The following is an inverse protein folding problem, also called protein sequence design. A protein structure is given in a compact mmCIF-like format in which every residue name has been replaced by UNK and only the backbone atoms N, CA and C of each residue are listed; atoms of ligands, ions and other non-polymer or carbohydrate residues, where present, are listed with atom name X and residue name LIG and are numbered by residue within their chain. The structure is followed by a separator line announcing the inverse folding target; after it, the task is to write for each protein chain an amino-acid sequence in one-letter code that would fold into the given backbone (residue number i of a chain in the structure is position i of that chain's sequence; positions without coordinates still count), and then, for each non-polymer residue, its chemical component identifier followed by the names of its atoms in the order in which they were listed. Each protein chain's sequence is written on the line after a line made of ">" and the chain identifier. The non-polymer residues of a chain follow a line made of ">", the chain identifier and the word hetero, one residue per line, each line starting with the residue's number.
data_IF_054428784828
#
_entry.id   IF_054428784828
#
_cell.length_a   1.000
_cell.length_b   1.000
_cell.length_c   1.000
_cell.angle_alpha   90.00
_cell.angle_beta   90.00
_cell.angle_gamma   90.00
#
_symmetry.space_group_name_H-M   'P 1'
#
loop_
_entity.id
_entity.type
_entity.pdbx_description
1 polymer ?
#
# COMPACT_ATOMS: atom_id res chain seq x y z
N UNK A 1 39.89 4.97 25.32
CA UNK A 1 39.13 5.97 25.01
C UNK A 1 39.14 5.96 23.89
N UNK A 2 38.32 5.49 22.95
CA UNK A 2 37.74 5.47 21.49
C UNK A 2 36.70 6.34 21.38
N UNK A 3 36.80 7.43 20.78
CA UNK A 3 36.46 8.64 20.59
C UNK A 3 35.19 7.83 19.61
N UNK A 4 33.49 8.45 20.20
CA UNK A 4 32.42 8.05 19.70
C UNK A 4 32.83 9.11 18.44
N UNK A 5 32.77 8.70 16.98
CA UNK A 5 32.49 9.99 16.37
C UNK A 5 31.66 9.66 15.44
N UNK A 6 30.17 10.43 15.96
CA UNK A 6 29.00 10.36 15.39
C UNK A 6 29.36 10.37 13.71
N UNK A 7 28.75 9.53 13.08
CA UNK A 7 28.99 9.09 11.84
C UNK A 7 27.70 9.57 11.65
N UNK A 8 27.44 10.88 11.91
CA UNK A 8 26.19 11.81 11.07
C UNK A 8 27.30 12.36 9.73
N UNK A 9 27.15 10.79 8.73
CA UNK A 9 26.57 11.14 7.77
C UNK A 9 25.28 12.23 7.33
N UNK A 10 25.03 13.46 7.52
CA UNK A 10 24.35 13.72 6.83
C UNK A 10 24.79 13.62 5.27
N UNK A 11 24.69 12.91 4.54
CA UNK A 11 23.72 12.17 3.54
C UNK A 11 23.15 13.33 3.36
N UNK A 12 23.17 14.09 2.11
CA UNK A 12 22.53 15.24 2.12
C UNK A 12 21.04 14.34 1.61
N UNK A 13 19.58 14.40 2.78
CA UNK A 13 18.56 13.98 2.89
C UNK A 13 17.77 15.12 1.44
N UNK A 14 18.10 15.80 0.73
CA UNK A 14 17.90 16.42 -0.98
C UNK A 14 18.39 15.72 -1.98
N UNK A 15 18.52 14.41 -1.90
CA UNK A 15 18.78 13.60 -3.49
C UNK A 15 18.29 12.32 -3.53
N UNK A 16 17.69 11.88 -2.72
CA UNK A 16 16.71 10.63 -2.82
C UNK A 16 15.20 11.24 -2.60
N UNK A 17 14.42 10.73 -3.42
CA UNK A 17 12.72 10.68 -4.25
C UNK A 17 12.32 10.26 -2.51
N UNK A 18 11.21 11.26 -2.74
CA UNK A 18 10.43 10.75 -1.27
C UNK A 18 9.80 9.20 -1.03
N UNK A 19 10.04 8.33 -1.73
CA UNK A 19 9.54 7.28 -1.58
C UNK A 19 11.00 6.56 -1.58
N UNK A 20 11.99 6.56 -1.13
CA UNK A 20 13.05 6.17 -0.69
C UNK A 20 13.09 5.59 0.32
N UNK A 21 13.88 4.38 0.91
CA UNK A 21 14.31 3.74 1.88
C UNK A 21 15.14 4.47 2.66
N UNK A 22 15.87 5.02 2.28
CA UNK A 22 17.00 6.09 3.28
C UNK A 22 15.85 7.15 3.95
N UNK A 23 14.86 7.27 4.12
CA UNK A 23 14.15 8.52 4.70
C UNK A 23 13.37 7.95 5.84
N UNK A 24 12.77 6.40 6.04
CA UNK A 24 12.63 5.53 6.85
C UNK A 24 13.46 4.95 8.04
N UNK A 25 15.02 5.31 7.48
CA UNK A 25 15.79 4.39 7.97
C UNK A 25 16.22 4.89 9.52
N UNK A 26 16.40 3.99 10.55
CA UNK A 26 17.19 4.92 11.54
C UNK A 26 18.72 4.23 10.98
N UNK A 27 19.42 5.38 12.07
CA UNK A 27 21.07 4.90 11.78
C UNK A 27 21.90 4.71 13.36
N UNK A 28 21.23 4.90 14.26
CA UNK A 28 21.47 4.26 15.81
C UNK A 28 20.86 2.85 15.85
N UNK A 29 21.80 2.47 15.50
CA UNK A 29 21.36 0.37 16.25
C UNK A 29 22.83 -0.16 16.35
N UNK A 30 22.75 -0.83 17.44
CA UNK A 30 23.46 -1.58 18.01
C UNK A 30 24.14 -2.73 17.31
N UNK A 31 25.50 -2.93 16.90
CA UNK A 31 26.95 -3.75 16.09
C UNK A 31 27.33 -4.44 16.92
N UNK A 32 27.31 -6.06 17.17
CA UNK A 32 28.16 -7.01 17.76
C UNK A 32 29.44 -7.51 16.53
N UNK A 33 30.74 -7.20 16.85
CA UNK A 33 31.75 -7.82 16.17
C UNK A 33 31.57 -9.64 15.99
N UNK A 34 31.76 -10.42 14.84
CA UNK A 34 31.42 -11.58 14.80
C UNK A 34 32.19 -12.25 15.39
N UNK A 35 33.84 -11.84 15.79
CA UNK A 35 34.73 -12.12 16.80
C UNK A 35 33.94 -12.62 18.21
N UNK A 36 33.68 -12.06 18.60
CA UNK A 36 33.57 -11.71 20.15
C UNK A 36 32.43 -13.60 20.43
N UNK A 37 33.09 -13.71 21.83
CA UNK A 37 32.28 -14.81 22.82
C UNK A 37 31.19 -13.80 23.12
N UNK A 38 30.41 -15.20 23.51
CA UNK A 38 29.19 -14.59 24.31
C UNK A 38 28.92 -14.06 25.51
N UNK A 39 30.14 -14.27 26.13
CA UNK A 39 30.37 -13.39 27.44
C UNK A 39 30.68 -11.98 27.03
N UNK A 40 31.71 -11.59 25.96
CA UNK A 40 32.34 -10.25 25.48
C UNK A 40 30.82 -9.76 24.63
N UNK A 41 30.39 -10.60 24.21
CA UNK A 41 28.76 -9.43 23.27
C UNK A 41 27.87 -9.11 24.18
N UNK A 42 27.47 -9.66 24.96
CA UNK A 42 26.87 -9.34 26.64
C UNK A 42 27.15 -8.36 27.25
N UNK A 43 28.79 -8.07 27.32
CA UNK A 43 29.20 -6.68 28.23
C UNK A 43 29.29 -5.46 27.25
N UNK A 44 29.62 -5.50 25.78
CA UNK A 44 29.60 -4.95 24.96
C UNK A 44 27.97 -4.43 24.14
N UNK A 45 27.22 -5.49 24.24
CA UNK A 45 25.74 -5.27 24.24
C UNK A 45 24.90 -4.05 25.88
N UNK A 46 25.16 -4.40 26.47
CA UNK A 46 24.76 -3.70 28.15
C UNK A 46 25.15 -2.66 28.04
N UNK A 47 26.85 -2.48 27.40
CA UNK A 47 27.48 -1.03 26.93
C UNK A 47 26.48 0.21 26.23
N UNK A 48 25.95 -0.36 25.29
CA UNK A 48 25.54 0.45 24.23
C UNK A 48 24.42 0.64 24.34
N UNK A 49 23.95 -0.14 25.46
CA UNK A 49 22.35 -0.07 25.98
C UNK A 49 22.17 1.63 26.24
N UNK A 50 21.32 2.83 25.39
CA UNK A 50 21.32 4.25 25.47
C UNK A 50 20.13 4.49 25.87
N UNK A 51 18.92 3.42 25.52
CA UNK A 51 17.79 3.87 25.82
C UNK A 51 16.75 2.80 26.84
N UNK A 52 15.54 2.30 27.24
CA UNK A 52 14.69 1.89 28.07
C UNK A 52 14.18 0.66 27.03
N UNK A 53 14.34 1.01 25.76
CA UNK A 53 13.55 0.16 25.01
C UNK A 53 15.17 -0.67 24.32
N UNK A 54 15.15 -2.61 24.66
CA UNK A 54 15.97 -3.28 24.51
C UNK A 54 15.07 -4.13 23.16
N UNK A 55 16.10 -4.17 21.83
CA UNK A 55 16.14 -4.46 20.63
C UNK A 55 15.72 -5.71 20.45
N UNK A 56 14.92 -6.63 19.89
CA UNK A 56 15.00 -7.46 20.19
C UNK A 56 15.71 -8.72 19.44
N UNK A 57 16.40 -7.64 18.28
CA UNK A 57 18.09 -8.62 17.65
C UNK A 57 18.45 -7.13 17.28
N UNK A 58 19.94 -7.46 17.34
CA UNK A 58 21.13 -7.00 17.01
C UNK A 58 21.65 -7.22 15.86
N UNK A 59 22.69 -6.70 15.05
CA UNK A 59 23.12 -6.78 14.18
C UNK A 59 24.89 -7.36 14.28
N UNK A 60 25.54 -8.19 13.68
CA UNK A 60 26.94 -8.88 13.82
C UNK A 60 27.54 -8.47 12.53
N UNK A 61 28.56 -7.57 12.90
CA UNK A 61 29.40 -7.48 11.90
C UNK A 61 30.68 -7.79 11.76
N UNK A 62 31.28 -7.75 10.59
CA UNK A 62 32.80 -7.95 9.97
C UNK A 62 33.54 -6.53 10.10
N UNK A 63 33.88 -5.41 10.91
CA UNK A 63 33.94 -4.19 10.41
C UNK A 63 32.88 -3.22 10.17
N UNK A 64 32.40 -2.39 9.15
CA UNK A 64 31.47 -2.30 8.61
C UNK A 64 30.48 -3.36 7.79
N UNK A 65 31.45 -4.52 7.43
CA UNK A 65 30.11 -5.27 6.49
C UNK A 65 29.13 -6.06 7.59
N UNK A 66 28.19 -6.34 7.05
CA UNK A 66 27.00 -7.06 7.99
C UNK A 66 26.86 -8.60 7.67
N UNK A 67 27.34 -9.34 8.39
CA UNK A 67 27.22 -10.84 8.67
C UNK A 67 25.82 -11.32 8.98
N UNK A 68 25.34 -10.66 9.85
CA UNK A 68 23.90 -11.22 10.14
C UNK A 68 23.01 -10.76 11.11
N UNK A 69 22.62 -11.00 11.69
CA UNK A 69 21.59 -11.04 13.07
C UNK A 69 22.04 -11.60 13.96
N UNK A 70 21.48 -11.28 15.32
CA UNK A 70 21.49 -12.24 16.85
C UNK A 70 20.00 -11.63 17.44
N UNK A 71 19.40 -13.08 17.73
CA UNK A 71 18.64 -12.42 18.91
C UNK A 71 19.20 -12.08 20.30
N UNK A 72 18.53 -11.32 20.68
CA UNK A 72 19.14 -11.13 22.12
C UNK A 72 18.68 -12.22 23.12
N UNK A 73 17.43 -12.93 22.93
CA UNK A 73 17.16 -13.38 23.57
C UNK A 73 18.16 -15.08 23.42
N UNK A 74 18.61 -15.28 22.28
CA UNK A 74 19.63 -16.08 22.14
C UNK A 74 21.06 -15.92 22.88
N UNK A 75 21.13 -14.86 22.64
CA UNK A 75 22.63 -14.32 23.22
C UNK A 75 22.54 -14.40 24.81
N UNK A 76 21.34 -14.36 25.84
CA UNK A 76 21.49 -14.42 26.99
C UNK A 76 20.74 -15.47 27.38
N UNK A 77 20.15 -16.58 26.71
CA UNK A 77 20.16 -18.15 26.73
C UNK A 77 21.03 -19.19 26.70
N UNK A 78 22.30 -18.64 26.20
CA UNK A 78 22.82 -19.63 25.89
C UNK A 78 23.74 -19.84 27.15
N UNK A 79 23.90 -21.13 27.46
CA UNK A 79 25.28 -21.29 28.67
C UNK A 79 26.48 -21.51 28.27
N UNK A 80 26.58 -21.65 27.27
CA UNK A 80 28.59 -21.42 26.56
C UNK A 80 28.80 -20.02 26.59
N UNK A 81 29.04 -19.78 27.53
CA UNK A 81 29.99 -18.13 27.65
C UNK A 81 31.06 -18.22 26.77
N UNK A 82 31.53 -19.30 26.49
CA UNK A 82 33.31 -18.62 25.58
C UNK A 82 32.92 -19.42 24.18
N UNK A 83 31.41 -19.80 23.77
CA UNK A 83 31.42 -19.87 21.64
C UNK A 83 31.46 -18.39 21.70
N UNK A 84 31.78 -18.66 20.45
CA UNK A 84 31.82 -17.30 19.34
C UNK A 84 30.19 -16.84 19.20
N UNK A 85 29.77 -15.91 18.99
CA UNK A 85 28.58 -15.70 18.16
C UNK A 85 28.04 -15.75 16.61
N UNK A 86 29.20 -15.75 16.06
CA UNK A 86 29.28 -16.75 14.87
C UNK A 86 28.47 -17.88 14.74
N UNK A 87 28.57 -18.42 15.52
CA UNK A 87 27.43 -20.10 15.54
C UNK A 87 26.08 -19.51 15.89
N UNK A 88 26.07 -18.78 16.81
CA UNK A 88 24.62 -18.35 17.36
C UNK A 88 23.32 -17.20 16.46
N UNK A 89 24.00 -16.51 15.46
CA UNK A 89 23.45 -15.40 14.62
C UNK A 89 23.26 -15.96 12.92
N UNK A 90 22.20 -15.47 12.91
CA UNK A 90 20.89 -15.77 11.65
C UNK A 90 21.75 -14.98 10.11
N UNK A 91 22.37 -15.96 9.55
CA UNK A 91 23.26 -14.86 8.37
C UNK A 91 22.05 -14.79 7.25
N UNK A 92 20.87 -15.61 7.43
CA UNK A 92 20.32 -15.31 5.91
C UNK A 92 19.05 -14.61 6.10
N UNK A 93 19.28 -13.23 6.19
CA UNK A 93 18.87 -12.03 6.35
C UNK A 93 17.77 -11.25 5.07
N UNK A 94 16.86 -11.28 4.55
CA UNK A 94 16.41 -9.91 4.15
C UNK A 94 17.23 -8.73 4.11
N UNK A 95 17.25 -8.12 3.23
CA UNK A 95 18.38 -6.78 3.18
C UNK A 95 17.64 -5.58 1.90
N UNK A 96 17.81 -4.49 2.54
CA UNK A 96 17.56 -3.66 1.25
C UNK A 96 18.12 -2.59 1.13
N UNK A 97 18.55 -1.57 0.19
CA UNK A 97 19.40 -0.85 -0.03
C UNK A 97 18.81 0.48 0.54
N UNK A 98 19.40 2.03 0.41
CA UNK A 98 18.70 3.12 0.62
C UNK A 98 18.07 3.28 0.12
N UNK A 99 18.49 2.90 -1.23
CA UNK A 99 17.73 3.55 -2.66
C UNK A 99 16.53 2.67 -3.33
N UNK A 100 15.92 1.94 -2.48
CA UNK A 100 15.21 0.96 -2.93
C UNK A 100 13.50 2.18 -2.45
N UNK A 101 12.25 1.37 -3.32
CA UNK A 101 11.68 1.89 -3.33
C UNK A 101 10.55 1.34 -1.93
N UNK A 102 10.00 2.31 -1.25
CA UNK A 102 8.99 1.65 -0.28
C UNK A 102 8.07 0.86 -0.59
N UNK A 103 7.41 0.97 -1.63
CA UNK A 103 6.80 -0.01 -2.19
C UNK A 103 6.86 -1.25 -2.05
N UNK A 104 7.85 -1.65 -2.64
CA UNK A 104 8.49 -3.46 -3.64
C UNK A 104 9.01 -3.63 -2.08
N UNK A 105 10.03 -2.67 -0.71
CA UNK A 105 10.11 -3.10 0.44
C UNK A 105 9.06 -3.68 1.06
N UNK A 106 7.61 -2.48 1.29
CA UNK A 106 6.29 -3.14 1.97
C UNK A 106 5.73 -4.30 1.31
N UNK A 107 6.19 -4.39 0.15
CA UNK A 107 5.54 -5.85 -0.34
C UNK A 107 6.16 -7.30 0.05
N UNK A 108 7.35 -7.06 -0.05
CA UNK A 108 8.60 -8.57 0.90
C UNK A 108 7.98 -8.20 2.53
N UNK A 109 7.82 -7.54 3.13
CA UNK A 109 7.97 -7.10 4.46
C UNK A 109 6.20 -7.74 4.58
N UNK A 110 5.26 -7.87 4.00
CA UNK A 110 4.19 -8.16 4.83
C UNK A 110 4.18 -9.44 4.26
N UNK A 111 4.96 -9.81 3.38
CA UNK A 111 4.88 -11.35 2.96
C UNK A 111 5.66 -11.85 4.10
N UNK A 112 6.99 -11.57 4.66
CA UNK A 112 7.97 -12.43 5.36
C UNK A 112 7.37 -11.99 7.01
N UNK A 113 6.92 -11.08 7.63
CA UNK A 113 6.56 -10.59 8.89
C UNK A 113 7.62 -10.41 9.64
N UNK A 114 8.88 -9.66 9.08
CA UNK A 114 9.66 -9.40 9.51
C UNK A 114 10.01 -7.94 10.56
N UNK A 115 10.51 -7.94 11.56
CA UNK A 115 10.23 -7.13 12.53
C UNK A 115 11.51 -6.31 12.94
N UNK A 116 12.52 -6.52 11.99
CA UNK A 116 14.17 -6.21 11.65
C UNK A 116 14.45 -6.35 10.48
N UNK A 117 14.81 -5.21 9.47
CA UNK A 117 15.61 -4.96 8.17
C UNK A 117 16.82 -4.28 8.27
N UNK A 118 18.07 -4.92 7.44
CA UNK A 118 19.19 -4.10 8.00
C UNK A 118 18.92 -3.42 6.31
N UNK A 119 19.40 -2.22 6.62
CA UNK A 119 19.70 -1.29 5.16
C UNK A 119 21.34 -1.43 4.86
N UNK A 120 21.79 -1.38 3.68
CA UNK A 120 23.19 -2.42 2.94
C UNK A 120 23.29 -1.55 1.71
N UNK A 121 24.35 -0.67 2.07
CA UNK A 121 25.01 -0.24 0.85
C UNK A 121 26.26 -0.78 0.40
N UNK A 122 26.73 -1.50 -0.92
CA UNK A 122 28.24 -1.90 -0.92
C UNK A 122 28.68 -3.04 0.33
N UNK A 123 27.63 -3.81 0.45
CA UNK A 123 27.76 -4.42 1.85
C UNK A 123 28.14 -4.03 2.87
N UNK A 124 28.27 -2.75 3.13
CA UNK A 124 28.31 -2.25 4.34
C UNK A 124 26.51 -1.81 5.03
N UNK A 125 26.59 -2.21 6.06
CA UNK A 125 25.36 -1.60 7.59
C UNK A 125 25.30 -0.21 7.30
N UNK A 126 24.11 0.70 6.83
CA UNK A 126 24.34 2.51 7.04
C UNK A 126 23.03 2.36 7.81
N UNK A 127 22.12 1.32 8.44
CA UNK A 127 20.98 2.29 8.38
C UNK A 127 20.06 0.95 8.65
N UNK A 128 19.26 0.46 9.45
CA UNK A 128 17.89 -0.22 9.59
C UNK A 128 16.66 -0.32 9.70
N UNK A 129 15.67 -0.45 9.59
CA UNK A 129 14.36 -0.37 10.12
C UNK A 129 14.01 -1.57 10.81
N UNK A 130 13.41 -1.09 11.77
CA UNK A 130 13.10 -1.59 13.50
C UNK A 130 11.71 -1.73 13.11
N UNK A 131 10.87 -2.20 14.13
CA UNK A 131 8.86 -2.65 14.03
C UNK A 131 8.89 -1.63 14.05
N UNK A 132 9.42 -0.12 14.85
CA UNK A 132 8.74 0.89 14.82
C UNK A 132 9.00 2.04 13.48
N UNK A 133 10.02 1.96 12.95
CA UNK A 133 10.14 2.22 11.32
C UNK A 133 9.33 1.62 9.93
N UNK A 134 9.06 0.04 10.80
CA UNK A 134 8.16 -1.02 9.57
C UNK A 134 7.12 -0.29 9.76
N UNK A 135 6.18 -0.06 10.73
CA UNK A 135 5.10 0.21 11.31
C UNK A 135 4.86 1.64 10.38
N UNK A 136 5.83 2.73 10.86
CA UNK A 136 5.46 4.34 9.76
C UNK A 136 5.24 3.68 8.73
N UNK A 137 6.21 2.77 8.11
CA UNK A 137 6.83 2.69 6.43
C UNK A 137 4.99 2.11 5.98
N UNK A 138 4.86 0.97 6.54
CA UNK A 138 2.98 0.35 6.11
C UNK A 138 2.39 1.24 6.25
N UNK A 139 2.31 1.98 7.62
CA UNK A 139 1.14 3.20 7.86
C UNK A 139 0.64 4.11 6.61
N UNK A 140 2.35 4.63 6.15
CA UNK A 140 2.62 5.67 5.43
C UNK A 140 1.84 5.46 3.47
N UNK A 141 2.24 3.77 3.22
CA UNK A 141 1.55 2.77 2.01
C UNK A 141 0.40 3.11 2.57
N UNK A 142 -0.11 2.36 3.33
CA UNK A 142 -1.45 2.49 3.26
C UNK A 142 -2.56 3.82 3.15
N UNK A 143 -1.61 4.96 4.00
CA UNK A 143 -2.61 6.02 3.66
C UNK A 143 -2.26 6.38 2.22
N UNK A 144 -1.19 6.70 1.44
CA UNK A 144 -0.93 6.94 0.11
C UNK A 144 -2.11 6.14 -0.95
N UNK A 145 -2.56 4.85 -0.70
CA UNK A 145 -3.43 3.62 -1.30
C UNK A 145 -4.48 4.49 -0.97
N UNK A 146 -4.77 5.45 0.31
CA UNK A 146 -6.15 5.70 0.00
C UNK A 146 -6.43 6.61 -0.41
N UNK A 147 -5.48 7.50 -0.12
CA UNK A 147 -5.46 8.74 -1.11
C UNK A 147 -5.68 8.85 -2.72
N UNK A 148 -5.29 7.66 -3.07
CA UNK A 148 -4.71 7.68 -4.32
C UNK A 148 -6.32 6.96 -4.36
N UNK A 149 -6.62 5.86 -3.99
CA UNK A 149 -8.40 5.69 -4.21
C UNK A 149 -9.78 6.89 -4.07
N UNK A 150 -9.19 8.17 -3.38
CA UNK A 150 -9.71 8.78 -3.09
C UNK A 150 -9.80 9.81 -4.27
N UNK A 151 -8.66 9.11 -5.69
CA UNK A 151 -8.46 10.59 -6.57
C UNK A 151 -7.65 11.70 -6.13
N UNK A 152 -7.04 11.89 -4.90
CA UNK A 152 -6.68 13.12 -4.01
C UNK A 152 -5.00 12.49 -4.11
N UNK A 153 -3.92 13.57 -4.52
CA UNK A 153 -2.60 13.32 -4.25
C UNK A 153 -2.31 12.91 -2.99
N UNK A 154 -1.31 12.52 -2.09
CA UNK A 154 -0.73 12.22 -1.12
C UNK A 154 -0.46 13.42 -0.40
N UNK A 155 -1.01 13.15 1.09
CA UNK A 155 -0.66 14.48 1.91
C UNK A 155 0.66 14.52 2.47
N UNK A 156 1.55 15.18 2.69
CA UNK A 156 2.98 14.89 3.39
C UNK A 156 2.98 15.68 4.73
N UNK A 157 1.72 16.42 5.41
CA UNK A 157 1.28 16.26 6.39
C UNK A 157 0.14 16.23 7.53
N UNK A 158 -0.26 16.06 8.48
CA UNK A 158 -1.48 15.95 9.27
C UNK A 158 -2.68 16.67 8.33
N UNK A 159 -3.60 16.24 8.52
CA UNK A 159 -4.57 16.71 7.33
C UNK A 159 -5.02 18.36 8.01
N UNK A 160 -5.29 18.53 9.35
CA UNK A 160 -5.06 19.81 10.65
C UNK A 160 -4.12 20.94 10.07
N UNK A 161 -3.03 20.36 9.45
CA UNK A 161 -2.02 21.42 9.55
C UNK A 161 -1.89 22.11 7.97
N UNK A 162 -2.61 21.13 7.30
CA UNK A 162 -2.69 21.59 5.51
C UNK A 162 -3.38 22.53 5.39
N UNK A 163 -2.74 23.46 4.38
CA UNK A 163 -3.36 25.25 4.39
C UNK A 163 -4.69 24.43 3.10
N UNK A 164 -6.20 24.98 3.66
CA UNK A 164 -7.01 24.84 2.24
C UNK A 164 -6.76 25.44 1.23
N UNK A 165 -5.68 25.89 0.66
CA UNK A 165 -4.81 26.55 -0.50
C UNK A 165 -4.35 25.10 -1.62
N UNK A 166 -3.76 24.25 -0.28
CA UNK A 166 -2.73 23.19 -0.81
C UNK A 166 -4.02 22.31 -0.95
N UNK A 167 -4.94 21.75 -0.06
CA UNK A 167 -6.10 20.39 -0.48
C UNK A 167 -6.53 21.37 -1.59
N UNK A 168 -7.28 22.25 -1.91
CA UNK A 168 -7.57 22.90 -3.03
C UNK A 168 -6.81 22.29 -4.49
N UNK A 169 -5.60 22.80 -4.30
CA UNK A 169 -4.75 22.23 -5.51
C UNK A 169 -4.43 20.89 -6.13
N UNK A 170 -4.29 20.54 -4.67
CA UNK A 170 -4.38 18.43 -4.83
C UNK A 170 -5.37 18.27 -5.12
N UNK A 171 -6.71 18.43 -5.26
CA UNK A 171 -7.97 18.02 -5.69
C UNK A 171 -8.33 18.27 -6.78
N UNK A 172 -8.52 20.00 -7.06
CA UNK A 172 -8.71 20.52 -8.10
C UNK A 172 -8.22 19.52 -9.92
N UNK A 173 -7.38 19.02 -9.84
CA UNK A 173 -6.69 18.94 -10.80
C UNK A 173 -7.23 17.70 -11.52
N UNK A 174 -7.55 16.62 -10.10
CA UNK A 174 -8.01 15.12 -10.58
C UNK A 174 -10.19 15.57 -11.16
N UNK A 175 -10.39 16.30 -10.09
CA UNK A 175 -12.05 17.24 -10.52
C UNK A 175 -12.06 17.62 -12.06
N UNK A 176 -11.35 18.29 -12.51
CA UNK A 176 -11.14 19.21 -13.76
C UNK A 176 -11.60 18.02 -14.96
N UNK A 177 -10.69 17.11 -14.21
CA UNK A 177 -10.36 15.78 -15.38
C UNK A 177 -11.72 15.06 -15.73
N UNK A 178 -12.16 15.09 -14.40
CA UNK A 178 -13.56 14.42 -14.38
C UNK A 178 -14.32 15.08 -14.82
N UNK A 179 -15.06 16.55 -14.77
CA UNK A 179 -15.65 17.62 -15.11
C UNK A 179 -15.56 17.63 -16.94
N UNK A 180 -14.61 17.43 -17.38
CA UNK A 180 -13.77 17.08 -18.94
C UNK A 180 -14.44 15.98 -19.30
N UNK A 181 -14.33 14.72 -18.33
CA UNK A 181 -14.76 13.57 -19.09
C UNK A 181 -16.95 13.29 -19.18
N UNK A 182 -17.32 14.26 -18.05
CA UNK A 182 -19.02 14.13 -17.99
C UNK A 182 -19.52 15.37 -18.82
N UNK A 183 -18.62 16.45 -18.98
CA UNK A 183 -19.07 17.54 -20.17
C UNK A 183 -19.24 16.50 -21.97
N UNK A 184 -17.87 15.52 -22.04
CA UNK A 184 -18.43 14.30 -23.25
C UNK A 184 -19.52 13.41 -22.78
N UNK A 185 -20.06 12.96 -22.10
CA UNK A 185 -20.70 12.26 -21.88
C UNK A 185 -22.15 13.12 -21.97
N UNK A 186 -22.58 14.22 -21.74
CA UNK A 186 -23.78 15.01 -21.62
C UNK A 186 -23.63 15.44 -22.83
N UNK A 187 -22.57 15.41 -24.02
CA UNK A 187 -22.59 15.60 -25.60
C UNK A 187 -22.92 14.32 -25.87
N UNK A 188 -22.74 13.21 -25.65
CA UNK A 188 -23.51 11.95 -25.91
C UNK A 188 -24.97 11.93 -26.07
N UNK A 189 -25.19 12.26 -24.46
CA UNK A 189 -26.54 12.16 -24.69
C UNK A 189 -27.45 13.20 -25.42
N UNK A 190 -26.75 14.43 -25.70
CA UNK A 190 -27.97 15.64 -26.55
C UNK A 190 -27.41 14.86 -27.82
N UNK A 191 -26.70 13.95 -28.20
CA UNK A 191 -26.26 13.55 -29.74
C UNK A 191 -27.96 12.54 -29.73
N UNK A 192 -27.98 11.64 -28.85
CA UNK A 192 -29.54 11.05 -28.54
C UNK A 192 -30.71 11.79 -28.07
N UNK A 193 -30.73 12.99 -28.73
CA UNK A 193 -32.35 13.86 -27.50
C UNK A 193 -33.11 13.37 -28.29
N UNK A 194 -33.33 13.42 -29.68
CA UNK A 194 -34.26 12.45 -30.28
C UNK A 194 -35.29 11.82 -29.53
N UNK A 195 -34.15 10.66 -29.61
CA UNK A 195 -34.46 9.66 -29.17
C UNK A 195 -35.02 9.39 -27.62
N UNK A 196 -34.40 10.23 -26.55
CA UNK A 196 -34.86 10.13 -25.18
C UNK A 196 -36.11 11.14 -24.64
N UNK A 197 -36.57 11.60 -26.42
CA UNK A 197 -37.45 12.74 -25.99
C UNK A 197 -38.62 11.90 -26.59
N UNK A 198 -38.48 10.79 -27.33
CA UNK A 198 -39.88 10.01 -27.77
C UNK A 198 -39.82 8.97 -26.35
N UNK A 199 -38.74 8.78 -25.81
CA UNK A 199 -39.00 7.90 -24.93
C UNK A 199 -38.40 8.36 -22.95
N UNK A 200 -38.94 9.52 -23.14
CA UNK A 200 -38.68 10.75 -21.49
C UNK A 200 -38.49 9.07 -20.12
N UNK A 201 -39.37 8.72 -20.27
CA UNK A 201 -39.21 7.63 -18.91
C UNK A 201 -37.68 6.52 -18.83
N UNK A 202 -37.21 6.88 -20.03
CA UNK A 202 -35.56 6.78 -19.34
C UNK A 202 -34.96 7.26 -19.03
N UNK A 203 -34.90 8.65 -19.41
CA UNK A 203 -34.14 10.03 -18.30
C UNK A 203 -34.60 9.70 -17.03
N UNK A 204 -35.64 9.28 -16.27
CA UNK A 204 -35.39 8.67 -14.90
C UNK A 204 -34.27 7.63 -14.94
N UNK A 205 -34.02 6.86 -15.34
CA UNK A 205 -33.03 6.13 -15.13
C UNK A 205 -31.33 6.21 -15.09
N UNK A 206 -31.57 7.48 -16.35
CA UNK A 206 -30.23 7.42 -15.91
C UNK A 206 -28.90 8.03 -15.15
N UNK A 207 -29.43 8.29 -14.08
CA UNK A 207 -28.88 9.02 -12.57
C UNK A 207 -28.69 7.69 -12.05
N UNK A 208 -29.05 6.55 -12.08
CA UNK A 208 -29.04 4.92 -11.53
C UNK A 208 -28.45 4.17 -12.51
N UNK A 209 -28.30 4.65 -13.51
CA UNK A 209 -27.64 3.49 -14.71
C UNK A 209 -26.12 3.96 -14.16
N UNK A 210 -25.69 5.59 -14.20
CA UNK A 210 -24.40 6.29 -14.13
C UNK A 210 -23.98 5.52 -12.80
N UNK A 211 -25.09 5.81 -11.87
CA UNK A 211 -24.41 5.53 -10.09
C UNK A 211 -24.53 4.39 -9.83
N UNK A 212 -24.75 3.03 -10.66
CA UNK A 212 -25.12 1.77 -10.70
C UNK A 212 -23.39 1.29 -11.29
N UNK A 213 -22.63 1.97 -12.64
CA UNK A 213 -21.73 1.59 -12.75
C UNK A 213 -20.63 2.05 -11.85
N UNK A 214 -20.40 3.48 -11.68
CA UNK A 214 -19.68 4.11 -10.22
C UNK A 214 -19.38 3.22 -9.52
N UNK A 215 -20.60 2.58 -8.90
CA UNK A 215 -20.41 2.35 -7.74
C UNK A 215 -19.90 0.83 -7.52
N UNK A 216 -19.87 0.14 -8.53
CA UNK A 216 -19.77 -1.30 -9.49
C UNK A 216 -17.90 -1.36 -9.01
N UNK A 217 -17.58 -0.06 -9.99
CA UNK A 217 -16.36 -0.05 -10.08
C UNK A 217 -15.43 0.54 -8.71
N UNK A 218 -16.22 1.41 -8.33
CA UNK A 218 -15.43 1.67 -7.03
C UNK A 218 -15.45 0.31 -5.78
N UNK A 219 -16.33 -0.59 -5.99
CA UNK A 219 -16.54 -1.85 -4.64
C UNK A 219 -15.02 -2.60 -5.66
N UNK A 220 -15.13 -2.83 -6.64
CA UNK A 220 -14.13 -3.59 -6.90
C UNK A 220 -12.52 -3.34 -6.91
N UNK A 221 -12.69 -2.21 -7.27
CA UNK A 221 -11.07 -1.64 -6.92
C UNK A 221 -11.11 -1.34 -5.69
N UNK A 222 -11.59 -1.03 -4.68
CA UNK A 222 -11.41 -0.88 -3.72
C UNK A 222 -10.89 -2.11 -3.09
N UNK A 223 -11.80 -3.01 -3.29
CA UNK A 223 -11.46 -4.27 -2.55
C UNK A 223 -10.19 -4.89 -3.47
N UNK A 224 -9.71 -4.93 -4.69
CA UNK A 224 -8.68 -5.65 -5.06
C UNK A 224 -7.64 -4.79 -4.92
N UNK A 225 -7.26 -3.55 -4.32
CA UNK A 225 -6.17 -2.28 -3.94
C UNK A 225 -5.93 -3.21 -2.40
N UNK A 226 -6.85 -3.05 -2.11
CA UNK A 226 -7.10 -3.44 -0.47
C UNK A 226 -5.98 -4.83 -0.15
N UNK A 227 -6.89 -5.73 -1.31
CA UNK A 227 -6.18 -7.19 -1.41
C UNK A 227 -4.84 -7.31 -1.93
N UNK A 228 -4.14 -6.60 -2.76
CA UNK A 228 -2.67 -6.11 -3.30
C UNK A 228 -1.85 -5.75 -2.66
N UNK A 229 -2.12 -4.56 -1.12
CA UNK A 229 -1.53 -4.18 -0.19
C UNK A 229 -1.35 -5.24 0.82
N UNK A 230 -2.45 -5.89 1.04
CA UNK A 230 -2.40 -6.94 1.64
C UNK A 230 -1.12 -7.82 1.28
N UNK A 231 -0.75 -8.51 0.07
CA UNK A 231 -0.14 -9.57 -0.39
C UNK A 231 -1.14 -10.78 -1.28
N UNK A 232 -2.35 -10.73 -0.35
CA UNK A 232 -3.38 -11.44 -0.96
C UNK A 232 -3.13 -11.70 -2.14
N UNK A 233 -3.26 -10.83 -3.19
CA UNK A 233 -3.60 -10.85 -4.38
C UNK A 233 -2.38 -10.13 -5.44
N UNK A 234 -1.67 -10.72 -5.94
CA UNK A 234 -0.63 -10.73 -6.88
C UNK A 234 -0.55 -10.53 -8.27
N UNK A 235 0.29 -9.88 -9.32
CA UNK A 235 -0.23 -9.54 -11.00
C UNK A 235 -0.12 -11.16 -11.51
N UNK A 236 0.68 -12.38 -10.75
CA UNK A 236 0.28 -13.51 -11.35
C UNK A 236 -0.79 -14.15 -10.71
N UNK A 237 -2.13 -13.67 -10.05
CA UNK A 237 -3.40 -14.01 -10.00
C UNK A 237 -4.38 -13.75 -10.62
N UNK A 238 -3.77 -12.23 -11.36
CA UNK A 238 -5.28 -11.75 -12.41
C UNK A 238 -5.89 -12.35 -13.10
N UNK A 239 -5.20 -13.97 -13.80
CA UNK A 239 -6.51 -14.54 -14.46
C UNK A 239 -7.75 -15.40 -13.49
N UNK A 240 -7.04 -15.12 -12.09
CA UNK A 240 -8.02 -16.02 -11.48
C UNK A 240 -8.88 -14.64 -10.49
N UNK A 241 -8.23 -13.55 -10.25
CA UNK A 241 -8.93 -12.37 -10.17
C UNK A 241 -10.12 -11.59 -11.11
N UNK A 242 -9.69 -11.67 -12.59
CA UNK A 242 -10.74 -11.65 -13.78
C UNK A 242 -11.82 -12.53 -13.80
N UNK A 243 -11.76 -14.18 -13.52
CA UNK A 243 -12.55 -14.96 -13.58
C UNK A 243 -13.64 -14.89 -12.15
N UNK A 244 -13.01 -14.76 -10.94
CA UNK A 244 -13.77 -14.17 -10.12
C UNK A 244 -14.65 -12.96 -10.12
N UNK A 245 -14.09 -11.54 -10.57
CA UNK A 245 -14.72 -10.95 -10.59
C UNK A 245 -15.65 -10.66 -11.11
N UNK A 246 -15.75 -11.29 -12.46
CA UNK A 246 -16.45 -11.54 -14.02
C UNK A 246 -17.84 -12.19 -13.15
N UNK A 247 -17.82 -13.57 -12.67
CA UNK A 247 -18.64 -14.75 -12.12
C UNK A 247 -19.52 -13.84 -10.75
N UNK A 248 -18.61 -12.79 -10.17
CA UNK A 248 -19.09 -12.18 -9.03
C UNK A 248 -20.26 -10.97 -9.86
N UNK A 249 -19.55 -10.01 -10.76
CA UNK A 249 -20.50 -9.04 -11.59
C UNK A 249 -21.99 -9.52 -12.15
N UNK A 250 -21.53 -10.86 -12.70
CA UNK A 250 -22.76 -11.57 -13.28
C UNK A 250 -23.84 -11.81 -12.43
N UNK A 251 -23.66 -12.20 -11.15
CA UNK A 251 -24.59 -12.11 -10.33
C UNK A 251 -24.92 -10.63 -9.61
N UNK A 252 -24.40 -9.99 -9.70
CA UNK A 252 -24.62 -8.84 -9.04
C UNK A 252 -25.61 -7.91 -10.05
N UNK A 253 -25.18 -8.08 -11.35
CA UNK A 253 -25.69 -7.63 -12.73
C UNK A 253 -27.15 -8.27 -12.68
N UNK A 254 -27.42 -9.61 -13.07
CA UNK A 254 -28.41 -10.31 -12.46
C UNK A 254 -29.33 -9.79 -11.54
N UNK A 255 -29.20 -9.76 -10.21
CA UNK A 255 -29.54 -8.72 -9.42
C UNK A 255 -30.41 -7.58 -9.21
N UNK A 256 -28.87 -6.70 -10.05
CA UNK A 256 -29.30 -5.08 -10.38
C UNK A 256 -30.68 -5.44 -11.28
N UNK A 257 -30.32 -6.06 -12.75
CA UNK A 257 -31.39 -6.07 -13.76
C UNK A 257 -32.66 -6.75 -13.26
N UNK A 258 -32.87 -7.65 -12.46
CA UNK A 258 -34.08 -7.95 -11.51
C UNK A 258 -34.87 -6.86 -10.73
N UNK A 259 -33.95 -6.02 -10.28
CA UNK A 259 -34.42 -4.90 -9.63
C UNK A 259 -34.78 -3.83 -10.24
N UNK A 260 -34.22 -3.29 -10.90
CA UNK A 260 -34.36 -2.43 -12.23
C UNK A 260 -35.83 -2.86 -12.84
N UNK A 261 -35.85 -3.81 -13.45
CA UNK A 261 -37.20 -4.54 -13.95
C UNK A 261 -38.42 -4.49 -13.08
N UNK A 262 -38.03 -4.83 -11.79
CA UNK A 262 -39.52 -4.66 -10.41
C UNK A 262 -39.74 -3.07 -10.52
N UNK A 263 -38.39 -2.43 -10.13
CA UNK A 263 -38.77 -0.91 -10.34
C UNK A 263 -39.31 -0.52 -11.22
N UNK A 264 -39.25 -0.28 -12.94
CA UNK A 264 -39.86 0.23 -13.75
C UNK A 264 -41.71 -0.13 -13.87
N UNK A 265 -41.39 -1.84 -13.07
CA UNK A 265 -42.84 -2.10 -13.55
C UNK A 265 -43.78 -1.41 -12.56
N UNK A 266 -43.44 -1.43 -11.16
CA UNK A 266 -43.89 -0.46 -10.26
C UNK A 266 -43.79 1.06 -10.77
N UNK A 267 -43.33 1.90 -11.48
CA UNK A 267 -43.66 2.78 -12.55
C UNK A 267 -44.97 2.68 -13.27
N UNK A 268 -45.39 1.93 -13.81
CA UNK A 268 -46.29 1.75 -14.85
C UNK A 268 -45.54 1.54 -16.04
N UNK A 269 -44.34 1.64 -16.41
CA UNK A 269 -43.85 2.01 -17.53
C UNK A 269 -43.79 0.96 -18.42
N UNK A 270 -43.99 1.03 -19.73
CA UNK A 270 -44.21 -0.32 -20.64
C UNK A 270 -43.32 -1.55 -20.44
N UNK A 271 -43.46 -2.17 -20.67
CA UNK A 271 -42.51 -3.19 -21.26
C UNK A 271 -41.23 -3.48 -21.71
N UNK A 272 -41.36 -2.71 -22.83
CA UNK A 272 -40.17 -2.45 -23.94
C UNK A 272 -39.23 -0.91 -23.00
N UNK A 273 -39.61 -0.87 -22.38
CA UNK A 273 -38.90 0.52 -21.82
C UNK A 273 -38.04 -0.42 -20.26
N UNK A 274 -39.12 -1.51 -19.63
CA UNK A 274 -38.35 -1.97 -18.32
C UNK A 274 -37.22 -2.88 -19.04
N UNK A 275 -37.32 -3.89 -20.03
CA UNK A 275 -36.64 -4.51 -20.90
C UNK A 275 -34.83 -3.75 -20.71
N UNK A 276 -35.41 -2.84 -21.41
CA UNK A 276 -34.21 -1.80 -21.92
C UNK A 276 -33.22 -1.31 -20.59
N UNK A 277 -34.14 -0.97 -19.53
CA UNK A 277 -33.17 -0.29 -18.44
C UNK A 277 -32.58 -1.76 -17.93
N UNK A 278 -33.35 -2.93 -17.78
CA UNK A 278 -32.52 -4.01 -17.00
C UNK A 278 -31.48 -4.65 -17.21
N UNK A 279 -31.56 -4.64 -18.95
CA UNK A 279 -30.16 -5.05 -19.77
C UNK A 279 -29.39 -4.27 -19.78
N UNK A 280 -29.24 -2.67 -19.47
CA UNK A 280 -28.55 -1.67 -19.43
C UNK A 280 -27.68 -1.89 -18.15
N UNK A 281 -28.46 -2.32 -17.11
CA UNK A 281 -28.08 -2.28 -15.97
C UNK A 281 -27.49 -3.63 -15.78
N UNK A 282 -27.33 -4.85 -16.97
CA UNK A 282 -26.51 -5.92 -16.51
C UNK A 282 -25.23 -5.40 -17.04
N UNK A 283 -25.31 -4.39 -18.58
CA UNK A 283 -24.37 -4.51 -19.61
C UNK A 283 -23.29 -3.34 -18.69
N UNK A 284 -24.02 -2.80 -18.13
CA UNK A 284 -23.01 -1.43 -17.02
C UNK A 284 -22.43 -1.99 -16.39
N UNK A 285 -22.86 -3.38 -14.91
CA UNK A 285 -22.21 -3.53 -14.45
C UNK A 285 -21.50 -4.76 -14.97
N UNK A 286 -21.46 -5.73 -16.52
CA UNK A 286 -20.33 -6.20 -16.40
C UNK A 286 -19.40 -5.64 -17.42
N UNK A 287 -19.70 -4.21 -17.61
CA UNK A 287 -18.48 -3.19 -18.14
C UNK A 287 -17.93 -2.76 -17.11
N UNK A 288 -18.52 -2.58 -15.93
CA UNK A 288 -17.73 -1.56 -14.96
C UNK A 288 -16.63 -2.73 -14.20
N UNK A 289 -17.02 -4.15 -14.31
CA UNK A 289 -16.24 -5.26 -13.73
C UNK A 289 -15.24 -5.49 -14.94
N UNK A 290 -15.15 -5.04 -16.16
CA UNK A 290 -14.15 -5.60 -16.88
C UNK A 290 -12.99 -3.90 -17.06
N UNK A 291 -13.49 -2.98 -16.58
CA UNK A 291 -12.58 -1.73 -16.72
C UNK A 291 -12.05 -1.20 -15.65
N UNK A 292 -12.87 -1.72 -14.02
CA UNK A 292 -12.07 -1.91 -12.57
C UNK A 292 -11.28 -2.52 -12.78
#
# INVERSE_FOLDING_TARGET
>A
MFSMQHCAAHLATSAFDGDAIAQYMRTDFITLPEHLSVYEARELFVSQLTSDDIPGQVFVVAGKKLRGSLSIKKLLQESDTAQSIRYLMDSCLFRVKPDDERQEVVAELSERGLDLVPVVEKGELVGCLMEKEIAHLLEDDVTEDVHRQGATLPLEKPYLEISPWTLWKKRSVWLLLLFVAEAYTSSVIQHFEEALESAIALAFFIPLLIGTGGNSGTQITSTLVRSMALGEVRLRDMGRVIRKEMTTSLLIALTLGLAGCLRAWMMGIGMEITLIVSLTLVCITLWSAVVS
#
